data_IF_764144736701
#
_entry.id   IF_764144736701
#
_cell.length_a   1.000
_cell.length_b   1.000
_cell.length_c   1.000
_cell.angle_alpha   90.00
_cell.angle_beta   90.00
_cell.angle_gamma   90.00
#
_symmetry.space_group_name_H-M   'P 1'
#
loop_
_entity.id
_entity.type
_entity.pdbx_description
1 polymer ?
#
# COMPACT_ATOMS: atom_id res chain seq x y z
N UNK A 1 10.27 12.28 -67.41
CA UNK A 1 9.53 13.23 -66.58
C UNK A 1 8.87 12.40 -64.79
N UNK A 2 9.70 11.43 -64.72
CA UNK A 2 9.42 10.24 -63.61
C UNK A 2 10.10 10.77 -62.27
N UNK A 3 10.85 11.74 -61.79
CA UNK A 3 12.00 11.50 -61.30
C UNK A 3 11.59 12.52 -60.52
N UNK A 4 11.07 13.66 -60.54
CA UNK A 4 10.46 14.64 -60.16
C UNK A 4 9.30 14.43 -58.82
N UNK A 5 8.31 13.80 -59.19
CA UNK A 5 7.34 13.39 -57.75
C UNK A 5 8.09 12.67 -56.92
N UNK A 6 8.57 11.26 -57.32
CA UNK A 6 8.96 10.42 -56.25
C UNK A 6 9.87 11.42 -55.55
N UNK A 7 11.01 12.68 -55.55
CA UNK A 7 11.66 12.85 -54.86
C UNK A 7 10.59 14.19 -53.87
N UNK A 8 9.88 15.18 -53.93
CA UNK A 8 8.35 15.50 -53.40
C UNK A 8 8.25 14.47 -52.56
N UNK A 9 7.24 13.18 -52.84
CA UNK A 9 7.21 12.46 -51.91
C UNK A 9 7.52 11.52 -50.82
N UNK A 10 9.26 11.44 -50.86
CA UNK A 10 9.81 11.34 -49.82
C UNK A 10 10.10 11.97 -48.92
N UNK A 11 10.37 13.19 -49.23
CA UNK A 11 10.65 14.28 -48.61
C UNK A 11 9.33 15.01 -47.95
N UNK A 12 8.35 15.18 -48.53
CA UNK A 12 7.16 15.27 -47.52
C UNK A 12 6.87 13.86 -46.79
N UNK A 13 6.86 12.81 -46.58
CA UNK A 13 7.15 11.54 -45.75
C UNK A 13 8.21 11.96 -44.63
N UNK A 14 9.22 12.06 -45.31
CA UNK A 14 10.56 12.37 -43.85
C UNK A 14 10.33 13.73 -43.29
N UNK A 15 9.36 14.81 -43.82
CA UNK A 15 9.35 15.72 -43.04
C UNK A 15 7.56 15.14 -41.94
N UNK A 16 7.43 14.39 -42.05
CA UNK A 16 5.52 14.07 -41.47
C UNK A 16 6.52 13.19 -40.54
N UNK A 17 7.55 12.17 -40.78
CA UNK A 17 8.48 11.29 -39.67
C UNK A 17 8.40 11.93 -38.66
N UNK A 18 9.71 12.89 -38.75
CA UNK A 18 10.15 13.85 -37.62
C UNK A 18 9.33 14.70 -37.13
N UNK A 19 8.12 15.57 -37.80
CA UNK A 19 7.46 15.71 -36.90
C UNK A 19 6.54 15.02 -35.80
N UNK A 20 6.04 13.74 -36.56
CA UNK A 20 5.55 12.29 -35.14
C UNK A 20 7.36 12.26 -34.03
N UNK A 21 7.87 12.35 -34.56
CA UNK A 21 8.80 11.61 -33.52
C UNK A 21 9.37 12.78 -32.51
N UNK A 22 9.06 14.39 -33.00
CA UNK A 22 8.82 15.19 -31.95
C UNK A 22 8.01 15.58 -30.97
N UNK A 23 6.68 14.68 -31.56
CA UNK A 23 5.31 15.11 -30.53
C UNK A 23 5.49 13.83 -30.02
N UNK A 24 5.84 12.47 -29.82
CA UNK A 24 6.84 11.71 -28.99
C UNK A 24 7.65 11.77 -28.23
N UNK A 25 8.74 12.44 -28.11
CA UNK A 25 9.71 12.74 -27.36
C UNK A 25 9.21 13.71 -26.21
N UNK A 26 7.90 14.59 -27.21
CA UNK A 26 7.50 15.51 -25.95
C UNK A 26 6.85 14.70 -24.84
N UNK A 27 5.63 13.56 -25.18
CA UNK A 27 4.91 12.80 -24.76
C UNK A 27 5.79 11.85 -24.01
N UNK A 28 6.78 11.56 -23.93
CA UNK A 28 7.67 10.36 -23.18
C UNK A 28 7.93 11.67 -22.26
N UNK A 29 8.55 12.56 -22.42
CA UNK A 29 9.24 13.97 -21.37
C UNK A 29 8.04 13.73 -20.18
N UNK A 30 7.05 13.91 -20.52
CA UNK A 30 5.98 14.32 -20.02
C UNK A 30 5.40 13.12 -19.16
N UNK A 31 5.84 11.93 -19.44
CA UNK A 31 5.84 10.87 -18.65
C UNK A 31 6.45 10.46 -17.46
N UNK A 32 8.02 10.94 -18.19
CA UNK A 32 9.07 10.61 -17.17
C UNK A 32 9.01 11.91 -15.71
N UNK A 33 8.82 13.11 -16.41
CA UNK A 33 7.94 13.64 -15.61
C UNK A 33 6.66 13.37 -14.34
N UNK A 34 5.75 12.56 -14.85
CA UNK A 34 5.21 12.28 -13.51
C UNK A 34 5.41 10.61 -12.91
N UNK A 35 6.43 10.03 -13.40
CA UNK A 35 7.02 9.11 -12.96
C UNK A 35 8.38 9.64 -12.19
N UNK A 36 8.80 10.48 -12.02
CA UNK A 36 9.71 11.36 -11.16
C UNK A 36 8.70 11.85 -9.93
N UNK A 37 7.74 12.49 -10.44
CA UNK A 37 6.53 12.64 -9.02
C UNK A 37 5.97 11.47 -8.43
N UNK A 38 5.60 10.59 -8.70
CA UNK A 38 4.86 9.18 -8.30
C UNK A 38 6.56 8.57 -7.42
N UNK A 39 7.68 8.66 -7.69
CA UNK A 39 8.86 8.12 -7.27
C UNK A 39 8.87 8.70 -5.90
N UNK A 40 9.19 10.74 -5.82
CA UNK A 40 8.90 11.40 -4.93
C UNK A 40 7.91 11.01 -3.63
N UNK A 41 6.71 10.81 -4.28
CA UNK A 41 5.77 10.77 -3.86
C UNK A 41 6.17 9.27 -2.75
N UNK A 42 6.33 8.21 -3.00
CA UNK A 42 6.62 7.04 -2.78
C UNK A 42 7.88 7.41 -1.66
N UNK A 43 9.28 7.89 -2.07
CA UNK A 43 10.03 8.30 -0.87
C UNK A 43 9.61 9.15 -0.13
N UNK A 44 9.05 10.57 -0.12
CA UNK A 44 9.24 11.27 1.03
C UNK A 44 7.43 11.10 1.21
N UNK A 45 6.92 10.43 1.50
CA UNK A 45 5.37 10.63 1.99
C UNK A 45 4.58 9.62 1.99
N UNK A 46 4.50 8.21 0.75
CA UNK A 46 4.31 7.32 1.27
C UNK A 46 3.75 5.76 2.17
N UNK A 47 4.82 6.59 3.15
CA UNK A 47 4.61 5.45 4.39
C UNK A 47 3.59 6.17 5.12
N UNK A 48 3.31 7.29 4.93
CA UNK A 48 2.38 7.91 6.11
C UNK A 48 0.68 7.96 5.60
N UNK A 49 0.57 7.63 4.03
CA UNK A 49 -0.37 8.10 3.29
C UNK A 49 -1.48 6.87 3.73
N UNK A 50 -2.50 7.54 3.58
CA UNK A 50 -4.10 6.58 3.56
C UNK A 50 -4.11 5.37 2.63
N UNK A 51 -4.49 4.40 2.87
CA UNK A 51 -4.77 3.56 2.50
C UNK A 51 -5.59 3.73 0.75
N UNK A 52 -6.39 4.67 1.06
CA UNK A 52 -7.04 5.12 -0.15
C UNK A 52 -6.31 5.70 -1.16
N UNK A 53 -5.35 6.57 -0.59
CA UNK A 53 -4.49 7.52 -1.69
C UNK A 53 -3.33 6.88 -1.85
N UNK A 54 -3.06 5.82 -1.52
CA UNK A 54 -2.09 4.48 -1.99
C UNK A 54 -3.08 3.83 -3.43
N UNK A 55 -3.82 3.68 -3.20
CA UNK A 55 -4.63 2.79 -4.24
C UNK A 55 -4.90 3.53 -5.53
N UNK A 56 -5.34 4.77 -5.16
CA UNK A 56 -5.36 6.12 -6.44
C UNK A 56 -3.71 6.35 -6.86
N UNK A 57 -2.95 6.11 -6.23
CA UNK A 57 -1.36 6.65 -7.04
C UNK A 57 -1.28 5.45 -7.78
N UNK A 58 -1.36 3.74 -7.33
CA UNK A 58 -1.67 2.38 -7.97
C UNK A 58 -2.31 2.13 -8.88
N UNK A 59 -3.48 3.12 -9.42
CA UNK A 59 -4.17 3.29 -10.50
C UNK A 59 -3.19 3.93 -11.23
N UNK A 60 -3.04 5.13 -10.79
CA UNK A 60 -2.01 5.67 -11.63
C UNK A 60 -1.12 5.14 -12.47
N UNK A 61 -0.55 4.75 -11.87
CA UNK A 61 0.58 3.83 -12.24
C UNK A 61 0.25 3.06 -13.28
N UNK A 62 -0.66 2.00 -12.81
CA UNK A 62 -1.31 1.48 -13.92
C UNK A 62 -1.75 1.56 -15.41
N UNK A 63 -2.53 2.81 -14.91
CA UNK A 63 -2.47 4.24 -16.50
C UNK A 63 -1.46 3.88 -16.79
N UNK A 64 -0.58 4.22 -16.57
CA UNK A 64 0.97 4.93 -17.05
C UNK A 64 1.33 3.81 -17.80
N UNK A 65 1.10 2.66 -16.87
CA UNK A 65 1.85 1.45 -18.47
C UNK A 65 1.28 1.34 -19.63
N UNK A 66 -0.54 1.31 -19.64
CA UNK A 66 -1.10 1.35 -20.82
C UNK A 66 -0.67 2.70 -21.33
N UNK A 67 -0.24 3.42 -21.49
CA UNK A 67 0.26 5.00 -22.30
C UNK A 67 1.53 4.49 -22.48
N UNK A 68 2.56 4.13 -21.62
CA UNK A 68 3.74 3.59 -22.28
C UNK A 68 3.70 2.71 -23.28
N UNK A 69 2.77 1.55 -22.96
CA UNK A 69 3.00 0.62 -24.02
C UNK A 69 2.17 1.00 -25.41
N UNK A 70 1.53 1.44 -25.46
CA UNK A 70 0.90 2.68 -26.69
C UNK A 70 1.48 4.12 -27.39
N UNK A 71 2.68 4.19 -26.27
CA UNK A 71 4.01 5.17 -26.67
C UNK A 71 4.94 4.42 -27.67
N UNK A 72 5.35 3.22 -26.80
CA UNK A 72 6.60 2.26 -27.46
C UNK A 72 5.68 1.60 -28.99
N UNK A 73 4.28 1.41 -28.88
CA UNK A 73 3.98 0.97 -30.38
C UNK A 73 4.48 2.19 -31.52
N UNK A 74 3.90 3.28 -31.14
CA UNK A 74 3.71 4.62 -31.84
C UNK A 74 5.04 4.83 -31.96
N UNK A 75 6.51 4.60 -31.28
CA UNK A 75 7.51 4.77 -31.79
C UNK A 75 8.05 3.97 -33.22
N UNK A 76 7.63 2.37 -32.54
CA UNK A 76 8.50 1.65 -33.52
C UNK A 76 7.28 1.84 -34.95
N UNK A 77 6.08 2.05 -34.91
CA UNK A 77 5.68 2.92 -36.31
C UNK A 77 6.72 3.92 -37.08
N UNK A 78 7.34 4.62 -36.61
CA UNK A 78 8.19 5.93 -37.01
C UNK A 78 9.72 6.44 -36.58
N UNK A 79 10.16 5.68 -35.94
CA UNK A 79 11.97 5.73 -35.36
C UNK A 79 12.78 4.83 -36.47
N UNK A 80 13.35 5.58 -36.94
CA UNK A 80 14.19 4.88 -37.81
C UNK A 80 15.03 3.78 -36.91
N UNK A 81 15.35 2.59 -37.41
CA UNK A 81 16.08 1.00 -36.83
C UNK A 81 17.19 1.34 -36.20
N UNK A 82 17.95 2.46 -36.91
CA UNK A 82 19.24 3.26 -36.27
C UNK A 82 19.50 3.62 -34.73
N UNK A 83 17.86 4.19 -34.58
CA UNK A 83 17.74 5.62 -33.46
C UNK A 83 16.99 4.48 -32.09
N UNK A 84 16.44 3.10 -33.02
CA UNK A 84 15.85 2.06 -31.95
C UNK A 84 16.21 1.81 -30.43
N UNK A 85 17.92 1.85 -30.98
CA UNK A 85 18.41 0.62 -29.37
C UNK A 85 18.44 2.02 -28.33
N UNK A 86 19.14 3.20 -28.71
CA UNK A 86 19.04 3.83 -27.89
C UNK A 86 18.21 4.80 -27.10
N UNK A 87 16.32 4.56 -28.03
CA UNK A 87 14.97 4.81 -27.28
C UNK A 87 14.50 4.15 -26.76
N UNK A 88 14.85 2.34 -26.87
CA UNK A 88 14.48 0.93 -25.69
C UNK A 88 15.30 1.77 -24.99
N UNK A 89 16.07 1.35 -24.54
CA UNK A 89 16.83 1.86 -23.25
C UNK A 89 16.24 3.14 -22.81
N UNK A 90 15.87 3.75 -23.32
CA UNK A 90 15.45 5.01 -22.35
C UNK A 90 14.16 4.59 -21.96
N UNK A 91 12.94 3.51 -22.82
CA UNK A 91 11.87 3.22 -22.30
C UNK A 91 12.01 2.29 -20.93
N UNK A 92 12.82 1.29 -21.22
CA UNK A 92 12.99 0.28 -20.20
C UNK A 92 13.53 1.08 -18.98
N UNK A 93 14.54 2.07 -19.09
CA UNK A 93 14.39 2.57 -18.19
C UNK A 93 13.43 3.15 -17.00
N UNK A 94 12.45 3.55 -17.82
CA UNK A 94 11.12 4.28 -17.16
C UNK A 94 10.16 3.09 -16.79
N UNK A 95 10.32 1.96 -17.27
CA UNK A 95 9.60 0.95 -17.08
C UNK A 95 9.94 0.57 -15.52
N UNK A 96 11.41 0.15 -15.41
CA UNK A 96 12.14 -0.09 -14.31
C UNK A 96 11.69 0.57 -13.31
N UNK A 97 12.05 2.21 -13.18
CA UNK A 97 10.78 2.80 -12.57
C UNK A 97 9.97 2.99 -11.73
N UNK A 98 8.87 2.97 -13.18
CA UNK A 98 7.36 2.48 -12.77
C UNK A 98 7.37 0.88 -12.01
N UNK A 99 8.09 -0.16 -12.24
CA UNK A 99 7.82 -1.07 -11.32
C UNK A 99 8.56 -1.08 -9.85
N UNK A 100 9.26 -0.79 -9.73
CA UNK A 100 9.50 -0.53 -8.47
C UNK A 100 8.62 0.44 -7.58
N UNK A 101 8.55 1.74 -8.45
CA UNK A 101 7.06 2.40 -7.60
C UNK A 101 5.89 1.60 -7.43
N UNK A 102 5.53 0.49 -8.66
CA UNK A 102 4.47 -0.09 -7.79
C UNK A 102 4.60 -1.19 -7.40
N UNK A 103 6.00 -1.48 -6.87
CA UNK A 103 6.47 -2.30 -6.08
C UNK A 103 6.12 -1.64 -4.42
N UNK A 104 6.78 -0.53 -4.68
CA UNK A 104 6.71 -0.27 -2.92
C UNK A 104 4.94 0.56 -2.67
N UNK A 105 4.70 0.84 -3.62
CA UNK A 105 3.17 1.46 -3.63
C UNK A 105 2.53 -0.33 -2.85
N UNK A 106 2.49 -1.11 -3.45
CA UNK A 106 2.31 -2.45 -2.89
C UNK A 106 2.63 -3.05 -2.08
N UNK A 107 3.87 -3.02 -1.62
CA UNK A 107 4.51 -3.54 -0.05
C UNK A 107 3.52 -2.60 0.99
N UNK A 108 3.33 -1.29 0.55
CA UNK A 108 2.43 -0.39 1.89
C UNK A 108 1.28 -0.79 1.98
N UNK A 109 0.53 -1.13 0.97
CA UNK A 109 -1.17 -1.44 1.19
C UNK A 109 -1.05 -3.04 1.76
N UNK A 110 -0.25 -3.61 1.45
CA UNK A 110 -0.12 -4.68 2.35
C UNK A 110 0.01 -4.64 3.55
N UNK A 111 1.25 -4.07 4.19
CA UNK A 111 1.33 -3.63 5.61
C UNK A 111 -0.33 -2.96 6.17
N UNK A 112 -1.02 -2.04 5.43
CA UNK A 112 -2.19 -1.35 6.19
C UNK A 112 -2.87 -3.02 5.75
N UNK A 113 -3.49 -3.46 5.16
CA UNK A 113 -4.23 -5.26 5.58
C UNK A 113 -4.10 -5.88 6.14
N UNK A 114 -2.66 -5.97 6.79
CA UNK A 114 -2.28 -6.96 7.65
C UNK A 114 -2.72 -6.30 9.33
N UNK A 115 -2.60 -4.61 9.05
CA UNK A 115 -3.35 -4.10 10.58
C UNK A 115 -4.47 -3.78 10.69
N UNK A 116 -5.73 -3.93 8.80
CA UNK A 116 -6.64 -3.89 9.04
C UNK A 116 -7.54 -5.24 9.53
N UNK A 117 -7.25 -6.49 9.07
CA UNK A 117 -7.42 -7.62 9.30
C UNK A 117 -7.56 -7.84 10.94
N UNK A 118 -6.09 -7.25 11.91
CA UNK A 118 -5.93 -7.34 13.13
C UNK A 118 -7.02 -6.41 13.65
N UNK A 119 -7.38 -5.53 13.14
CA UNK A 119 -8.10 -4.31 13.84
C UNK A 119 -9.83 -5.34 13.92
N UNK A 120 -10.19 -5.27 12.49
CA UNK A 120 -11.54 -6.29 12.31
C UNK A 120 -12.39 -7.12 13.13
N UNK A 121 -11.30 -8.15 13.99
CA UNK A 121 -10.93 -9.67 14.67
C UNK A 121 -11.78 -8.56 15.65
N UNK A 122 -11.84 -7.48 16.08
CA UNK A 122 -11.74 -7.10 17.47
C UNK A 122 -13.11 -6.39 17.27
N UNK A 123 -13.85 -6.30 15.99
CA UNK A 123 -15.47 -6.08 15.81
C UNK A 123 -16.47 -6.78 16.13
N UNK A 124 -16.31 -8.02 16.50
CA UNK A 124 -17.56 -9.41 17.35
C UNK A 124 -18.09 -9.31 17.94
N UNK A 125 -18.86 -9.44 18.63
CA UNK A 125 -19.54 -9.97 20.02
C UNK A 125 -18.53 -11.19 20.31
N UNK A 126 -17.95 -10.86 21.25
CA UNK A 126 -16.98 -12.28 22.04
C UNK A 126 -17.70 -13.14 22.26
N UNK A 127 -17.57 -14.44 21.56
CA UNK A 127 -17.81 -16.12 22.05
C UNK A 127 -16.42 -16.26 22.68
N UNK A 128 -16.81 -17.55 23.05
CA UNK A 128 -15.47 -18.31 23.68
C UNK A 128 -14.07 -18.20 22.72
N UNK A 129 -14.20 -18.38 21.27
CA UNK A 129 -13.26 -18.29 20.85
C UNK A 129 -12.88 -17.25 19.86
N UNK A 130 -13.85 -15.92 19.83
CA UNK A 130 -13.33 -14.95 19.83
C UNK A 130 -12.21 -13.75 20.49
N UNK A 131 -12.36 -14.28 21.51
CA UNK A 131 -11.53 -14.02 22.91
C UNK A 131 -10.28 -14.35 22.81
N UNK A 132 -9.66 -15.25 22.74
CA UNK A 132 -8.46 -16.05 22.16
C UNK A 132 -7.53 -15.21 21.28
N UNK A 133 -8.80 -15.01 19.56
CA UNK A 133 -8.39 -14.95 18.85
C UNK A 133 -8.00 -12.93 18.70
N UNK A 134 -8.60 -12.59 19.80
CA UNK A 134 -8.35 -11.00 20.00
C UNK A 134 -7.22 -10.72 20.25
N UNK A 135 -7.29 -11.42 21.59
CA UNK A 135 -5.79 -12.04 22.00
C UNK A 135 -4.29 -11.46 21.44
N UNK A 136 -4.77 -12.87 20.83
CA UNK A 136 -3.92 -13.78 19.74
C UNK A 136 -3.25 -11.93 19.07
N UNK A 137 -3.94 -11.27 18.27
CA UNK A 137 -4.12 -10.71 17.30
C UNK A 137 -3.62 -8.78 17.81
N UNK A 138 -4.04 -8.75 18.95
CA UNK A 138 -3.33 -7.47 19.41
C UNK A 138 -2.20 -8.20 19.97
N UNK A 139 -1.69 -8.78 20.60
CA UNK A 139 -0.13 -9.36 20.63
C UNK A 139 0.70 -9.43 19.55
N UNK A 140 0.20 -9.86 18.71
CA UNK A 140 0.59 -9.67 17.01
C UNK A 140 1.03 -7.86 16.64
N UNK A 141 -0.31 -7.30 17.17
CA UNK A 141 -0.15 -5.91 16.85
C UNK A 141 0.86 -5.30 17.20
N UNK A 142 1.09 -5.72 18.69
CA UNK A 142 2.07 -4.94 19.64
C UNK A 142 3.68 -5.63 19.03
N UNK A 143 3.46 -6.24 18.87
CA UNK A 143 4.99 -6.58 18.85
C UNK A 143 5.61 -5.74 16.74
N UNK A 144 4.36 -6.20 16.31
CA UNK A 144 4.36 -5.48 15.38
C UNK A 144 4.90 -3.88 15.27
N UNK A 145 4.13 -3.14 16.54
CA UNK A 145 4.67 -1.59 16.08
C UNK A 145 5.89 -1.59 17.22
N UNK A 146 6.11 -2.37 17.67
CA UNK A 146 7.48 -2.48 18.02
C UNK A 146 8.89 -3.03 17.14
N UNK A 147 8.33 -3.88 16.17
CA UNK A 147 9.50 -3.51 15.03
C UNK A 147 9.55 -2.23 14.34
N UNK A 148 8.25 -1.23 14.58
CA UNK A 148 8.11 -0.24 13.43
C UNK A 148 8.80 0.86 14.27
N UNK A 149 9.68 0.72 15.28
CA UNK A 149 10.27 1.66 16.34
C UNK A 149 8.82 2.10 17.02
N UNK A 150 7.71 2.22 16.82
CA UNK A 150 6.59 2.56 17.26
C UNK A 150 6.22 1.96 18.83
N UNK A 151 6.98 2.96 19.80
CA UNK A 151 6.44 2.70 21.15
C UNK A 151 5.09 2.89 21.80
N UNK A 152 4.56 1.72 22.45
CA UNK A 152 3.52 1.71 23.05
C UNK A 152 3.81 2.28 24.52
N UNK A 153 3.01 3.41 24.72
CA UNK A 153 3.00 4.14 25.97
C UNK A 153 1.90 3.37 27.10
N UNK A 154 2.21 3.98 28.11
CA UNK A 154 1.03 3.70 29.17
C UNK A 154 -0.44 4.36 29.09
N UNK A 155 -0.56 5.12 28.38
CA UNK A 155 -1.86 6.38 27.36
C UNK A 155 -2.44 5.11 26.56
N UNK A 156 -1.49 4.97 26.08
CA UNK A 156 -1.55 3.73 24.33
C UNK A 156 -2.75 2.26 25.11
N UNK A 157 -1.88 2.12 26.52
CA UNK A 157 -2.45 1.02 26.78
C UNK A 157 -3.46 1.02 27.69
N UNK A 158 -3.61 2.33 27.80
CA UNK A 158 -5.38 2.71 28.69
C UNK A 158 -6.15 2.54 27.64
N UNK A 159 -5.73 3.52 26.52
CA UNK A 159 -6.87 3.17 25.32
C UNK A 159 -7.13 2.01 24.82
N UNK A 160 -6.21 1.15 24.92
CA UNK A 160 -6.44 -0.63 24.47
C UNK A 160 -7.60 -0.63 25.69
N UNK A 161 -7.14 -0.94 26.79
CA UNK A 161 -8.03 -1.97 27.72
C UNK A 161 -9.71 -0.92 27.68
N UNK A 162 -9.48 0.31 27.31
CA UNK A 162 -10.69 1.04 27.53
C UNK A 162 -11.99 0.77 26.11
N UNK A 163 -11.06 -0.06 25.13
CA UNK A 163 -11.62 -0.25 23.60
C UNK A 163 -11.63 -1.88 24.09
N UNK A 164 -11.03 -2.83 24.79
CA UNK A 164 -11.77 -4.04 24.87
C UNK A 164 -12.46 -4.40 25.86
N UNK A 165 -12.30 -3.69 26.94
CA UNK A 165 -13.06 -3.63 28.42
C UNK A 165 -15.01 -3.47 27.88
N UNK A 166 -15.07 -2.83 26.64
CA UNK A 166 -16.66 -2.86 26.27
C UNK A 166 -17.06 -3.24 25.25
N UNK A 167 -16.13 -4.29 24.55
CA UNK A 167 -16.38 -5.61 23.92
C UNK A 167 -16.42 -6.81 24.47
N UNK A 168 -15.54 -6.74 25.46
CA UNK A 168 -16.27 -8.21 26.62
C UNK A 168 -17.58 -8.20 26.50
N UNK A 169 -18.03 -9.54 26.72
CA UNK A 169 -19.77 -9.71 27.12
C UNK A 169 -19.52 -9.77 28.60
N UNK A 170 -21.38 -9.41 29.11
CA UNK A 170 -21.46 -8.93 29.96
C UNK A 170 -20.95 -9.31 31.36
N UNK A 171 -20.70 -10.66 31.14
CA UNK A 171 -20.21 -11.59 32.67
C UNK A 171 -18.82 -11.27 32.73
N UNK A 172 -17.76 -11.87 32.07
CA UNK A 172 -16.56 -10.95 31.59
C UNK A 172 -16.06 -9.98 32.07
N UNK A 173 -16.43 -8.78 31.66
CA UNK A 173 -16.65 -7.64 31.98
C UNK A 173 -16.90 -7.08 33.23
N UNK A 174 -17.93 -7.86 34.44
CA UNK A 174 -18.35 -8.15 35.77
C UNK A 174 -17.12 -8.97 36.06
N UNK A 175 -16.81 -10.17 35.75
CA UNK A 175 -15.76 -10.40 36.21
C UNK A 175 -14.55 -9.82 36.38
N UNK A 176 -14.21 -8.83 35.22
CA UNK A 176 -13.04 -8.28 35.55
C UNK A 176 -13.13 -7.32 36.38
N UNK A 177 -14.60 -6.15 36.10
CA UNK A 177 -14.56 -5.06 37.38
C UNK A 177 -14.42 -5.83 38.79
N UNK A 178 -15.08 -6.73 39.10
CA UNK A 178 -15.00 -7.29 40.81
C UNK A 178 -13.33 -7.73 40.97
N UNK A 179 -12.62 -7.50 39.76
CA UNK A 179 -11.46 -8.07 40.20
C UNK A 179 -10.45 -7.16 40.86
N UNK A 180 -11.02 -5.54 40.35
CA UNK A 180 -9.99 -4.24 40.12
C UNK A 180 -10.50 -4.27 41.77
N UNK A 181 -9.60 -4.29 43.19
CA UNK A 181 -9.42 -3.89 44.43
C UNK A 181 -9.08 -2.67 44.59
N UNK A 182 -8.89 -1.85 43.62
CA UNK A 182 -8.26 -0.32 43.76
C UNK A 182 -8.47 0.69 42.66
N UNK A 183 -8.58 1.79 42.91
CA UNK A 183 -8.47 2.94 41.97
C UNK A 183 -7.38 3.13 41.11
N UNK A 184 -6.21 2.70 41.63
CA UNK A 184 -5.18 2.71 40.39
C UNK A 184 -4.96 2.44 39.33
N UNK A 185 -4.63 2.93 38.28
CA UNK A 185 -4.13 3.68 37.04
C UNK A 185 -4.27 1.66 36.51
N UNK A 186 -4.80 1.01 35.46
CA UNK A 186 -4.63 -0.12 35.13
C UNK A 186 -3.71 -0.86 34.42
N UNK A 187 -2.98 -1.48 34.46
CA UNK A 187 -1.54 -2.40 33.98
C UNK A 187 -1.90 -3.35 32.92
N UNK A 188 -1.21 -2.87 31.90
CA UNK A 188 -1.89 -3.57 30.93
C UNK A 188 -1.40 -5.09 30.93
N UNK A 189 -0.28 -5.32 31.67
CA UNK A 189 0.26 -6.57 32.23
C UNK A 189 -1.02 -7.60 32.59
N UNK A 190 -1.96 -6.93 33.84
CA UNK A 190 -3.00 -7.82 34.36
C UNK A 190 -3.95 -7.74 33.98
N UNK A 191 -4.42 -6.85 32.98
CA UNK A 191 -5.82 -6.81 31.54
C UNK A 191 -5.25 -8.02 30.84
N UNK A 192 -4.22 -8.19 30.03
CA UNK A 192 -3.96 -9.26 29.48
C UNK A 192 -3.78 -10.33 30.20
N UNK A 193 -3.53 -11.08 31.34
CA UNK A 193 -3.56 -11.89 32.14
C UNK A 193 -5.01 -12.80 32.53
N UNK A 194 -5.67 -11.69 33.24
CA UNK A 194 -7.03 -12.06 33.02
C UNK A 194 -7.64 -12.29 32.17
N UNK A 195 -7.46 -11.76 30.69
CA UNK A 195 -7.85 -11.97 29.53
C UNK A 195 -7.99 -13.46 29.08
N UNK A 196 -6.57 -14.16 29.67
CA UNK A 196 -6.12 -15.20 29.19
C UNK A 196 -6.16 -16.56 30.05
N UNK A 197 -6.54 -15.92 31.31
CA UNK A 197 -7.19 -16.67 32.28
C UNK A 197 -8.90 -16.95 31.82
N UNK A 198 -9.86 -15.82 31.38
CA UNK A 198 -10.54 -16.17 31.05
C UNK A 198 -11.30 -16.58 29.73
N UNK A 199 -10.31 -16.50 28.76
CA UNK A 199 -10.05 -17.63 27.93
C UNK A 199 -10.26 -19.00 28.04
N UNK A 200 -9.28 -19.06 28.84
CA UNK A 200 -8.96 -21.06 29.74
C UNK A 200 -10.15 -21.48 29.72
N UNK A 201 -10.81 -20.53 31.00
CA UNK A 201 -12.33 -21.02 31.40
C UNK A 201 -13.18 -21.22 30.26
N UNK A 202 -13.41 -20.08 29.59
CA UNK A 202 -14.49 -20.38 28.53
C UNK A 202 -14.40 -21.36 27.78
N UNK A 203 -13.22 -21.73 27.60
CA UNK A 203 -12.79 -23.21 26.37
C UNK A 203 -13.23 -24.33 27.56
N UNK A 204 -12.37 -24.24 28.57
CA UNK A 204 -13.07 -26.04 29.44
C UNK A 204 -14.02 -25.82 29.90
N UNK A 205 -14.76 -25.13 29.91
CA UNK A 205 -17.03 -25.08 30.21
C UNK A 205 -17.39 -25.29 28.89
N UNK A 206 -16.88 -25.29 27.53
CA UNK A 206 -17.78 -25.83 26.22
C UNK A 206 -16.78 -26.61 24.79
N UNK A 207 -16.21 -27.46 25.81
CA UNK A 207 -14.60 -28.22 25.35
C UNK A 207 -15.71 -29.69 25.71
#
# INVERSE_FOLDING_TARGET
MEGAGVLETNEMLSVTFAEKTKTLNRRRGSYKAKITKLQSFLNDKASNAEQLLLQSKLDKVSEMYSSMEALKIEYYEVVKDEQLPNLELILEEMEEDLEEIKVGLQTLLLKHDDISKNVSICNTALSNNGLRNVIDVINKNLRGLKLMDLETNELTHQFLINIIIRKLDIESRKLYEMSLTSTELLKWEMFLEFLQNRTQILENLHG
#
